data_IF_063793688517
#
_entry.id   IF_063793688517
#
_cell.length_a   1.000
_cell.length_b   1.000
_cell.length_c   1.000
_cell.angle_alpha   90.00
_cell.angle_beta   90.00
_cell.angle_gamma   90.00
#
_symmetry.space_group_name_H-M   'P 1'
#
loop_
_entity.id
_entity.type
_entity.pdbx_description
1 polymer ?
#
# COMPACT_ATOMS: atom_id res chain seq x y z
N UNK A 1 -8.92 6.73 -54.04
CA UNK A 1 -8.43 7.61 -53.57
C UNK A 1 -8.94 6.68 -51.77
N UNK A 2 -9.71 5.42 -51.86
CA UNK A 2 -9.66 4.80 -50.38
C UNK A 2 -9.03 3.60 -49.96
N UNK A 3 -8.10 3.52 -50.94
CA UNK A 3 -7.36 2.30 -50.78
C UNK A 3 -6.01 2.95 -49.99
N UNK A 4 -5.49 4.16 -50.06
CA UNK A 4 -4.15 4.80 -49.39
C UNK A 4 -4.85 5.19 -47.66
N UNK A 5 -6.13 5.49 -47.53
CA UNK A 5 -6.58 6.06 -46.30
C UNK A 5 -6.43 5.06 -45.16
N UNK A 6 -6.79 3.59 -45.46
CA UNK A 6 -6.86 2.54 -44.75
C UNK A 6 -5.79 2.03 -44.09
N UNK A 7 -4.53 2.07 -45.11
CA UNK A 7 -3.32 2.44 -44.07
C UNK A 7 -1.98 3.42 -43.71
N UNK A 8 -2.73 4.51 -43.57
CA UNK A 8 -2.66 5.38 -42.31
C UNK A 8 -3.16 5.20 -40.90
N UNK A 9 -4.39 4.45 -41.04
CA UNK A 9 -5.28 4.82 -39.96
C UNK A 9 -4.50 3.63 -39.12
N UNK A 10 -4.16 2.74 -39.42
CA UNK A 10 -3.24 1.31 -38.70
C UNK A 10 -1.99 1.68 -38.23
N UNK A 11 -1.15 2.42 -38.88
CA UNK A 11 0.29 3.17 -38.47
C UNK A 11 0.09 4.22 -36.76
N UNK A 12 -1.06 4.95 -36.98
CA UNK A 12 -1.86 5.54 -35.57
C UNK A 12 -1.71 4.97 -34.28
N UNK A 13 -2.11 3.74 -34.47
CA UNK A 13 -2.67 2.69 -33.51
C UNK A 13 -1.47 1.96 -32.74
N UNK A 14 -0.78 2.12 -33.26
CA UNK A 14 0.82 1.35 -33.25
C UNK A 14 1.72 2.53 -32.35
N UNK A 15 1.36 3.48 -32.03
CA UNK A 15 1.88 4.65 -31.07
C UNK A 15 1.10 4.91 -29.88
N UNK A 16 0.52 4.16 -29.62
CA UNK A 16 -0.25 4.23 -27.95
C UNK A 16 0.64 3.13 -26.87
N UNK A 17 0.99 2.06 -27.60
CA UNK A 17 2.44 1.83 -26.59
C UNK A 17 3.35 2.84 -26.11
N UNK A 18 2.80 3.75 -25.50
CA UNK A 18 3.55 4.68 -24.59
C UNK A 18 3.94 3.77 -23.78
N UNK A 19 5.52 3.48 -23.97
CA UNK A 19 6.27 2.65 -22.98
C UNK A 19 6.03 3.30 -21.54
N UNK A 20 5.16 2.60 -20.55
CA UNK A 20 4.64 2.33 -19.39
C UNK A 20 6.51 2.13 -19.28
N UNK A 21 7.36 3.21 -19.11
CA UNK A 21 8.17 3.24 -18.01
C UNK A 21 7.88 2.75 -16.47
N UNK A 22 7.47 1.24 -16.76
CA UNK A 22 7.18 0.61 -15.15
C UNK A 22 8.40 0.67 -14.70
N UNK A 23 8.38 1.43 -13.54
CA UNK A 23 9.74 1.74 -12.60
C UNK A 23 9.48 -0.20 -12.34
N UNK A 24 10.48 -1.02 -12.13
CA UNK A 24 11.26 -1.93 -11.84
C UNK A 24 11.65 -1.85 -10.61
N UNK A 25 10.81 -2.90 -9.96
CA UNK A 25 11.26 -2.79 -8.24
C UNK A 25 11.94 -3.86 -7.82
N UNK A 26 13.01 -3.93 -6.88
CA UNK A 26 13.96 -5.14 -5.98
C UNK A 26 12.99 -5.75 -5.16
N UNK A 27 12.80 -7.33 -5.16
CA UNK A 27 12.18 -8.31 -4.73
C UNK A 27 13.04 -8.72 -3.30
N UNK A 28 14.02 -8.48 -3.14
CA UNK A 28 14.65 -8.72 -1.98
C UNK A 28 15.29 -7.91 -0.31
N UNK A 29 14.38 -7.08 -0.57
CA UNK A 29 13.89 -6.55 0.73
C UNK A 29 13.02 -6.89 1.84
N UNK A 30 13.51 -7.52 3.11
CA UNK A 30 12.36 -7.70 3.99
C UNK A 30 11.45 -6.86 4.31
N UNK A 31 10.30 -7.27 4.47
CA UNK A 31 9.20 -6.09 4.95
C UNK A 31 9.25 -5.49 5.90
N UNK A 32 9.82 -5.90 6.73
CA UNK A 32 10.59 -5.92 8.80
C UNK A 32 11.37 -4.63 8.11
N UNK A 33 12.58 -4.93 7.14
CA UNK A 33 13.40 -3.96 6.88
C UNK A 33 12.59 -2.41 6.14
N UNK A 34 11.93 -2.99 4.90
CA UNK A 34 11.16 -1.83 4.97
C UNK A 34 10.28 -1.34 5.92
N UNK A 35 9.67 -1.57 6.41
CA UNK A 35 9.28 -0.78 7.38
C UNK A 35 9.99 -0.15 8.87
N UNK A 36 11.13 -0.05 8.78
CA UNK A 36 11.99 0.48 10.33
C UNK A 36 12.42 1.53 8.81
N UNK A 37 12.38 1.80 7.76
CA UNK A 37 12.97 2.83 6.92
C UNK A 37 11.87 3.41 7.17
N UNK A 38 10.81 3.45 6.49
CA UNK A 38 9.38 3.79 6.56
C UNK A 38 9.01 4.66 8.27
N UNK A 39 9.14 3.85 9.03
CA UNK A 39 8.68 4.72 10.36
C UNK A 39 10.00 5.98 10.46
N UNK A 40 11.54 5.32 10.37
CA UNK A 40 12.19 6.46 10.26
C UNK A 40 12.16 8.15 9.31
N UNK A 41 11.76 7.43 7.81
CA UNK A 41 11.50 8.41 7.06
C UNK A 41 10.28 9.35 7.64
N UNK A 42 9.45 9.01 8.70
CA UNK A 42 8.35 9.98 9.40
C UNK A 42 8.76 10.36 10.81
N UNK A 43 9.77 9.71 11.08
CA UNK A 43 10.54 10.52 12.59
C UNK A 43 9.86 10.14 13.84
N UNK A 44 8.77 8.68 13.56
CA UNK A 44 8.24 7.98 14.75
C UNK A 44 8.39 7.16 14.95
N UNK A 45 9.73 6.54 15.35
CA UNK A 45 10.33 5.15 15.23
C UNK A 45 9.80 4.37 17.04
N UNK A 46 9.41 5.23 18.10
CA UNK A 46 9.15 5.14 19.37
C UNK A 46 7.40 4.98 19.31
N UNK A 47 6.84 5.23 18.65
CA UNK A 47 5.40 5.45 18.67
C UNK A 47 4.24 4.00 17.95
N UNK A 48 4.69 3.38 16.95
CA UNK A 48 4.56 2.07 16.65
C UNK A 48 4.89 0.99 17.59
N UNK A 49 3.94 -0.01 17.61
CA UNK A 49 4.22 -1.53 17.65
C UNK A 49 3.65 -2.32 16.66
N UNK A 50 3.80 -3.76 16.92
CA UNK A 50 3.31 -4.82 15.89
C UNK A 50 2.56 -5.38 16.52
N UNK A 51 1.25 -5.53 15.54
CA UNK A 51 0.33 -6.16 15.81
C UNK A 51 0.41 -7.85 16.14
N UNK A 52 1.21 -8.27 15.48
CA UNK A 52 1.80 -9.58 15.41
C UNK A 52 1.18 -10.52 14.42
N UNK A 53 1.42 -11.80 14.47
CA UNK A 53 1.31 -12.23 13.58
C UNK A 53 -0.17 -13.39 13.31
N UNK A 54 -0.72 -12.98 14.58
CA UNK A 54 -2.14 -13.44 15.23
C UNK A 54 -3.74 -12.18 14.95
N UNK A 55 -3.10 -11.04 14.81
CA UNK A 55 -4.29 -10.10 14.41
C UNK A 55 -4.37 -10.64 12.57
N UNK A 56 -3.47 -10.74 12.21
CA UNK A 56 -3.23 -11.03 10.60
C UNK A 56 -4.22 -12.30 10.19
N UNK A 57 -4.19 -12.99 10.65
CA UNK A 57 -4.74 -14.40 10.54
C UNK A 57 -6.44 -14.01 11.37
N UNK A 58 -6.30 -13.18 12.16
CA UNK A 58 -8.38 -12.62 12.38
C UNK A 58 -8.32 -11.66 11.50
N UNK A 59 -7.88 -10.88 10.84
CA UNK A 59 -8.49 -9.91 9.93
C UNK A 59 -8.48 -10.21 8.38
N UNK A 60 -7.05 -11.32 8.05
CA UNK A 60 -7.27 -11.32 6.67
C UNK A 60 -7.29 -12.42 6.41
N UNK A 61 -8.13 -13.26 6.66
CA UNK A 61 -8.91 -14.66 6.78
C UNK A 61 -7.86 -15.89 6.03
N UNK A 62 -7.48 -16.41 6.45
CA UNK A 62 -6.33 -17.66 6.08
C UNK A 62 -5.96 -17.34 4.25
N UNK A 63 -6.24 -15.87 4.13
CA UNK A 63 -5.86 -16.17 2.57
C UNK A 63 -4.18 -16.11 2.45
N UNK A 64 -3.61 -16.37 1.59
CA UNK A 64 -2.09 -17.09 1.27
C UNK A 64 -0.80 -15.79 1.54
N UNK A 65 -1.27 -15.03 2.26
CA UNK A 65 -0.32 -14.09 3.21
C UNK A 65 1.02 -14.73 3.36
N UNK A 66 2.23 -15.11 2.44
CA UNK A 66 3.20 -15.52 2.81
C UNK A 66 3.75 -14.62 4.07
N UNK A 67 4.96 -15.61 4.04
CA UNK A 67 5.55 -15.80 5.46
C UNK A 67 6.30 -14.01 5.88
N UNK A 68 6.35 -13.04 5.13
CA UNK A 68 7.28 -12.02 4.78
C UNK A 68 6.29 -10.78 5.18
N UNK A 69 5.55 -10.12 5.78
CA UNK A 69 4.90 -9.02 6.44
C UNK A 69 5.13 -8.63 7.36
N UNK A 70 4.60 -7.22 7.51
CA UNK A 70 4.71 -5.95 8.74
C UNK A 70 3.19 -5.73 8.92
N UNK A 71 2.83 -5.54 10.27
CA UNK A 71 1.87 -4.50 10.13
C UNK A 71 1.90 -3.71 11.59
N UNK A 72 2.16 -2.25 11.76
CA UNK A 72 2.15 -1.46 12.87
C UNK A 72 1.36 -0.77 12.80
N UNK A 73 1.22 -0.40 13.99
CA UNK A 73 0.09 0.81 14.50
C UNK A 73 0.44 1.42 15.97
N UNK A 74 -0.02 2.65 15.59
CA UNK A 74 0.45 3.85 16.84
C UNK A 74 0.12 3.35 18.27
N UNK A 75 0.94 3.57 19.04
CA UNK A 75 0.79 3.24 20.62
C UNK A 75 0.21 4.37 21.47
N UNK A 76 0.03 5.25 20.80
CA UNK A 76 -1.12 6.15 21.52
C UNK A 76 -2.69 6.36 21.16
N UNK A 77 -3.12 6.41 22.18
CA UNK A 77 -4.83 5.73 22.28
C UNK A 77 -6.06 6.77 21.57
N UNK A 78 -5.09 7.90 21.17
CA UNK A 78 -6.59 8.89 20.06
C UNK A 78 -5.28 8.85 18.78
N UNK A 79 -4.79 7.88 18.31
CA UNK A 79 -4.20 8.04 16.90
C UNK A 79 -4.27 6.77 16.59
N UNK A 80 -5.03 6.85 15.28
CA UNK A 80 -5.47 5.77 14.32
C UNK A 80 -4.32 5.26 13.20
N UNK A 81 -3.23 5.88 13.53
CA UNK A 81 -1.91 5.20 12.45
C UNK A 81 -1.68 3.64 12.03
N UNK A 82 -1.54 3.39 11.22
CA UNK A 82 -1.37 2.20 11.05
C UNK A 82 -0.65 1.96 9.64
N UNK A 83 0.24 1.27 9.09
CA UNK A 83 1.31 1.13 8.11
C UNK A 83 1.33 -0.39 8.30
N UNK A 84 0.65 -0.80 7.40
CA UNK A 84 1.07 -2.25 6.77
C UNK A 84 1.85 -3.04 5.55
N UNK A 85 3.00 -3.44 5.16
CA UNK A 85 3.78 -3.85 4.22
C UNK A 85 3.56 -6.06 4.04
N UNK A 86 3.22 -5.83 2.74
CA UNK A 86 2.71 -7.30 2.55
C UNK A 86 3.98 -7.66 1.16
N UNK A 87 4.75 -8.77 1.46
CA UNK A 87 5.30 -9.11 -0.10
C UNK A 87 5.26 -10.55 -0.43
N UNK A 88 4.63 -10.31 -1.72
CA UNK A 88 3.76 -11.36 -2.34
C UNK A 88 5.30 -11.96 -3.41
N UNK A 89 4.70 -13.34 -4.10
CA UNK A 89 5.48 -14.19 -4.40
C UNK A 89 5.33 -14.02 -5.78
N UNK A 90 4.40 -12.71 -6.19
CA UNK A 90 4.00 -12.94 -7.60
C UNK A 90 3.59 -11.62 -7.71
N UNK A 91 3.34 -10.49 -9.29
CA UNK A 91 2.83 -9.67 -9.37
C UNK A 91 1.03 -10.04 -9.44
N UNK A 92 0.82 -11.03 -9.56
CA UNK A 92 -0.97 -11.25 -9.19
C UNK A 92 -1.22 -11.52 -7.90
N UNK A 93 -0.60 -12.58 -7.21
CA UNK A 93 -0.98 -12.05 -5.71
C UNK A 93 -0.44 -11.07 -5.38
N UNK A 94 0.48 -10.17 -5.49
CA UNK A 94 -0.04 -8.60 -4.94
C UNK A 94 -0.76 -8.06 -5.37
N UNK A 95 -1.69 -8.09 -6.61
CA UNK A 95 -2.96 -7.92 -6.97
C UNK A 95 -3.51 -7.94 -5.92
N UNK A 96 -3.84 -9.71 -5.44
CA UNK A 96 -5.25 -10.54 -4.39
C UNK A 96 -4.78 -9.67 -3.13
N UNK A 97 -3.35 -9.44 -2.46
CA UNK A 97 -3.10 -8.67 -1.47
C UNK A 97 -3.73 -7.39 -1.59
N UNK A 98 -3.83 -6.94 -2.26
CA UNK A 98 -4.55 -4.99 -2.25
C UNK A 98 -5.55 -4.86 -2.48
N UNK A 99 -6.17 -6.04 -2.72
CA UNK A 99 -7.77 -6.12 -2.79
C UNK A 99 -8.10 -6.58 -1.58
N UNK A 100 -7.82 -7.58 -1.05
CA UNK A 100 -7.82 -7.87 0.61
C UNK A 100 -7.52 -6.85 1.17
N UNK A 101 -6.62 -6.28 1.62
CA UNK A 101 -6.38 -5.28 1.88
C UNK A 101 -7.35 -3.60 1.70
N UNK A 102 -7.84 -4.07 0.62
CA UNK A 102 -8.77 -2.56 0.50
C UNK A 102 -10.33 -3.02 0.88
N UNK A 103 -10.52 -3.97 1.33
CA UNK A 103 -11.57 -4.43 1.92
C UNK A 103 -11.08 -4.59 3.18
N UNK A 104 -10.46 -4.56 3.80
CA UNK A 104 -10.28 -4.54 5.27
C UNK A 104 -10.01 -3.10 5.56
N UNK A 105 -9.38 -2.13 4.73
CA UNK A 105 -9.97 -0.80 5.03
C UNK A 105 -11.51 -0.30 4.93
N UNK A 106 -12.05 -1.17 4.13
CA UNK A 106 -13.35 -0.31 3.79
C UNK A 106 -14.14 -0.79 4.84
N UNK A 107 -14.05 -2.51 5.40
CA UNK A 107 -14.44 -3.09 6.75
C UNK A 107 -14.28 -2.10 7.81
N UNK A 108 -13.43 -1.62 8.17
CA UNK A 108 -12.85 -0.41 9.28
C UNK A 108 -13.20 0.67 8.84
N UNK A 109 -13.93 1.42 8.22
CA UNK A 109 -14.53 2.51 7.34
C UNK A 109 -16.47 2.42 7.56
N UNK A 110 -16.61 1.01 7.63
CA UNK A 110 -18.46 0.51 7.78
C UNK A 110 -18.28 0.30 9.37
N UNK A 111 -16.97 -0.26 10.13
CA UNK A 111 -17.59 -0.92 11.16
C UNK A 111 -16.73 0.32 12.36
N UNK A 112 -15.93 1.06 12.07
CA UNK A 112 -15.01 1.70 13.50
C UNK A 112 -15.24 3.17 12.89
N UNK A 113 -15.79 3.57 11.68
CA UNK A 113 -16.24 5.06 11.38
C UNK A 113 -17.07 6.04 12.60
N UNK A 114 -17.66 5.07 13.32
CA UNK A 114 -18.97 6.00 14.29
C UNK A 114 -18.65 6.07 15.39
N UNK A 115 -17.46 5.13 15.74
CA UNK A 115 -16.92 5.03 17.02
C UNK A 115 -15.73 6.25 16.92
N UNK A 116 -14.80 6.17 15.96
CA UNK A 116 -13.78 7.27 15.45
C UNK A 116 -14.53 8.68 15.54
N UNK A 117 -15.61 9.15 14.59
CA UNK A 117 -16.05 10.60 15.02
C UNK A 117 -16.87 10.72 15.97
N UNK A 118 -17.02 10.27 16.86
CA UNK A 118 -17.48 10.11 18.91
C UNK A 118 -16.43 10.45 19.53
N UNK A 119 -15.14 9.71 19.31
CA UNK A 119 -14.18 9.90 20.04
C UNK A 119 -12.99 10.74 19.71
N UNK A 120 -12.39 10.60 18.31
CA UNK A 120 -11.19 11.28 18.01
C UNK A 120 -11.88 11.76 16.52
N UNK A 121 -12.67 12.57 15.71
CA UNK A 121 -13.40 12.54 14.82
C UNK A 121 -11.92 13.46 14.05
N UNK A 122 -11.29 14.35 14.51
CA UNK A 122 -9.91 14.31 13.60
C UNK A 122 -9.04 13.30 12.94
N UNK A 123 -9.24 12.42 13.19
CA UNK A 123 -8.59 11.44 12.82
C UNK A 123 -9.55 10.51 11.72
N UNK A 124 -10.78 10.80 11.31
CA UNK A 124 -11.25 10.57 10.85
C UNK A 124 -10.89 10.46 9.08
N UNK A 125 -10.29 11.40 8.68
CA UNK A 125 -9.86 12.23 7.64
C UNK A 125 -8.42 11.23 7.06
N UNK A 126 -7.59 10.58 8.40
CA UNK A 126 -6.75 9.62 8.07
C UNK A 126 -7.54 8.46 7.34
N UNK A 127 -8.37 7.82 8.45
CA UNK A 127 -8.77 6.59 7.46
C UNK A 127 -9.93 6.34 5.97
N UNK A 128 -10.22 8.14 5.97
CA UNK A 128 -11.20 8.14 4.95
C UNK A 128 -10.12 8.54 3.39
N UNK A 129 -8.76 8.77 3.89
CA UNK A 129 -7.95 8.81 2.85
C UNK A 129 -6.64 8.15 2.92
N UNK A 130 -7.04 6.93 3.45
CA UNK A 130 -6.57 5.64 3.65
C UNK A 130 -5.79 5.10 2.19
N UNK A 131 -4.58 5.09 2.21
CA UNK A 131 -4.40 4.58 0.61
C UNK A 131 -3.40 3.25 0.67
N UNK A 132 -3.34 2.22 -0.39
CA UNK A 132 -3.25 1.03 -0.79
C UNK A 132 -2.04 1.08 -2.05
N UNK A 133 -0.67 0.95 -2.37
CA UNK A 133 0.02 1.28 -3.30
C UNK A 133 0.83 -0.21 -3.45
N UNK A 134 1.33 -0.18 -4.44
CA UNK A 134 1.72 -1.38 -5.65
C UNK A 134 3.18 -1.30 -5.61
N UNK A 135 4.08 -1.78 -5.60
CA UNK A 135 5.67 -1.69 -5.66
C UNK A 135 6.11 -2.76 -6.35
N UNK A 136 5.74 -3.46 -7.36
CA UNK A 136 6.24 -4.79 -7.53
C UNK A 136 5.59 -5.98 -7.09
N UNK A 137 6.17 -6.36 -6.49
CA UNK A 137 5.65 -7.71 -5.50
C UNK A 137 5.30 -7.34 -3.75
N UNK A 138 5.33 -6.02 -3.50
CA UNK A 138 5.35 -5.36 -2.12
C UNK A 138 3.66 -4.95 -2.76
N UNK A 139 2.88 -5.04 -1.55
CA UNK A 139 1.41 -4.31 -1.04
C UNK A 139 2.17 -3.38 -0.18
N UNK A 140 1.60 -2.01 0.08
CA UNK A 140 1.96 -1.35 1.35
C UNK A 140 0.79 -0.23 1.41
N UNK A 141 0.41 -0.20 2.58
CA UNK A 141 -0.94 0.78 2.58
C UNK A 141 -0.97 1.36 4.34
N UNK A 142 -1.59 2.28 4.01
CA UNK A 142 -1.32 3.17 5.34
C UNK A 142 -2.16 4.34 5.39
N UNK A 143 -2.38 4.20 7.08
CA UNK A 143 -3.72 5.31 7.52
C UNK A 143 -3.16 6.02 8.32
N UNK A 144 -2.85 7.35 7.85
CA UNK A 144 -2.24 8.36 8.85
C UNK A 144 -2.12 9.87 7.71
N UNK A 145 -1.64 10.73 8.72
CA UNK A 145 -1.54 12.19 7.61
C UNK A 145 -0.78 12.03 6.41
N UNK A 146 -1.73 13.16 5.58
CA UNK A 146 -1.14 12.90 4.17
C UNK A 146 0.13 13.01 3.88
N UNK A 147 0.98 13.70 4.60
CA UNK A 147 2.71 14.31 4.42
C UNK A 147 3.49 13.25 4.97
N UNK A 148 2.98 12.69 6.07
CA UNK A 148 3.51 10.54 6.23
C UNK A 148 3.31 9.71 5.66
N UNK A 149 1.97 10.31 5.03
CA UNK A 149 1.42 8.82 4.09
C UNK A 149 2.58 8.89 2.65
N UNK A 150 2.88 9.99 2.49
CA UNK A 150 4.05 10.72 0.78
C UNK A 150 4.47 10.24 1.33
N UNK A 151 5.58 10.65 2.41
CA UNK A 151 7.21 10.11 2.94
C UNK A 151 7.54 8.62 3.11
N UNK A 152 5.88 7.64 3.56
CA UNK A 152 6.51 6.64 3.57
C UNK A 152 6.49 5.92 2.17
N UNK A 153 5.70 6.41 1.03
CA UNK A 153 5.77 5.36 -0.33
C UNK A 153 6.48 5.90 -0.88
N UNK A 154 7.26 7.52 -0.82
CA UNK A 154 8.24 8.04 -1.18
C UNK A 154 9.95 6.69 -0.91
N UNK A 155 9.91 6.59 0.40
CA UNK A 155 10.63 6.03 0.86
C UNK A 155 10.66 4.32 0.25
N UNK A 156 9.61 3.73 -0.01
CA UNK A 156 9.35 2.58 -0.51
C UNK A 156 9.78 2.96 -1.75
N UNK A 157 9.43 3.98 -2.82
CA UNK A 157 10.09 3.63 -4.62
C UNK A 157 11.45 3.99 -3.94
N UNK A 158 12.37 4.85 -3.33
CA UNK A 158 13.77 4.71 -3.35
C UNK A 158 14.46 3.69 -2.69
N UNK A 159 13.59 3.19 -1.73
CA UNK A 159 14.25 1.23 -1.69
C UNK A 159 13.70 0.44 -2.39
N UNK A 160 13.00 0.38 -2.87
CA UNK A 160 12.60 -0.92 -4.09
C UNK A 160 13.27 -0.79 -5.68
N UNK A 161 13.10 1.02 -6.02
CA UNK A 161 13.47 0.96 -7.13
C UNK A 161 15.04 0.40 -7.84
N UNK A 162 15.21 -0.42 -8.68
CA UNK A 162 15.91 -0.66 -9.76
C UNK A 162 17.03 -0.02 -10.03
N UNK A 163 17.84 0.17 -9.39
CA UNK A 163 19.34 0.86 -10.15
C UNK A 163 19.56 0.74 -11.63
#
# INVERSE_FOLDING_TARGET
MYRKIIFIALIICALLLSSCNTKKYSDGVSCHELCERAISAIDESDEFSDYGKEYIKYFFEDSELHDDFRIVYSTETDDIDELGIFHAPSADAAKEIAATVQNYISEMQDTQRAFIESYAPEELPKLDNAEVRVFGNYVVYAIMEDDEKSEVFSEMDKSLVLK
#
